data_IF_405138105134
#
_entry.id   IF_405138105134
#
_cell.length_a   1.000
_cell.length_b   1.000
_cell.length_c   1.000
_cell.angle_alpha   90.00
_cell.angle_beta   90.00
_cell.angle_gamma   90.00
#
_symmetry.space_group_name_H-M   'P 1'
#
loop_
_entity.id
_entity.type
_entity.pdbx_description
1 polymer ?
#
# COMPACT_ATOMS: atom_id res chain seq x y z
N UNK A 1 -24.57 -1.83 11.95
CA UNK A 1 -23.58 -1.61 10.77
C UNK A 1 -22.28 -2.74 10.27
N UNK A 2 -22.01 -3.40 9.07
CA UNK A 2 -20.58 -3.98 9.10
C UNK A 2 -19.73 -3.24 10.35
N UNK A 3 -19.07 -4.01 11.04
CA UNK A 3 -17.79 -3.69 11.87
C UNK A 3 -16.75 -3.37 11.17
N UNK A 4 -15.93 -2.59 11.09
CA UNK A 4 -14.09 -2.07 10.56
C UNK A 4 -13.65 -3.29 11.17
N UNK A 5 -12.75 -4.01 9.88
CA UNK A 5 -11.85 -5.33 10.41
C UNK A 5 -10.87 -4.22 11.28
N UNK A 6 -11.22 -4.74 12.52
CA UNK A 6 -10.19 -3.93 13.12
C UNK A 6 -8.39 -4.75 12.81
N UNK A 7 -7.80 -4.13 12.66
CA UNK A 7 -6.13 -4.48 12.55
C UNK A 7 -6.21 -5.30 13.89
N UNK A 8 -5.99 -6.73 13.99
CA UNK A 8 -5.39 -7.59 14.92
C UNK A 8 -3.94 -7.26 16.04
N UNK A 9 -4.10 -6.66 16.88
CA UNK A 9 -2.82 -6.08 17.76
C UNK A 9 -2.09 -7.39 18.03
N UNK A 10 -3.05 -8.65 18.06
CA UNK A 10 -2.32 -9.87 19.15
C UNK A 10 -1.27 -10.80 17.93
N UNK A 11 -1.04 -10.12 17.23
CA UNK A 11 0.24 -11.52 16.26
C UNK A 11 1.43 -11.84 17.61
N UNK A 12 1.04 -12.67 18.17
CA UNK A 12 1.93 -13.11 18.99
C UNK A 12 3.09 -14.06 17.92
N UNK A 13 4.23 -13.43 17.83
CA UNK A 13 5.49 -13.83 17.06
C UNK A 13 6.22 -15.41 17.79
N UNK A 14 5.19 -15.78 18.85
CA UNK A 14 6.07 -16.73 19.95
C UNK A 14 5.23 -18.06 19.26
N UNK A 15 4.07 -17.62 18.99
CA UNK A 15 3.73 -19.01 18.42
C UNK A 15 3.55 -19.86 16.73
N UNK A 16 4.02 -20.98 16.79
CA UNK A 16 4.20 -21.01 15.36
C UNK A 16 3.11 -21.24 14.00
N UNK A 17 1.89 -21.44 14.63
CA UNK A 17 1.03 -21.44 14.00
C UNK A 17 0.33 -20.12 13.03
N UNK A 18 0.84 -18.97 14.13
CA UNK A 18 0.58 -17.56 13.37
C UNK A 18 1.18 -16.93 12.63
N UNK A 19 2.79 -17.90 12.76
CA UNK A 19 3.94 -17.23 12.00
C UNK A 19 3.96 -17.33 10.54
N UNK A 20 3.03 -18.56 10.08
CA UNK A 20 2.99 -19.39 9.19
C UNK A 20 1.41 -18.62 8.31
N UNK A 21 0.78 -17.71 8.97
CA UNK A 21 -1.05 -17.04 8.47
C UNK A 21 -0.04 -16.35 7.62
N UNK A 22 1.14 -15.55 8.51
CA UNK A 22 1.67 -14.11 8.57
C UNK A 22 3.07 -14.52 7.06
N UNK A 23 3.24 -15.66 6.71
CA UNK A 23 4.43 -15.86 6.17
C UNK A 23 4.15 -16.14 4.79
N UNK A 24 2.90 -16.69 4.25
CA UNK A 24 2.50 -17.00 2.54
C UNK A 24 1.64 -15.90 2.11
N UNK A 25 1.59 -14.80 2.65
CA UNK A 25 0.89 -13.07 2.37
C UNK A 25 1.84 -12.63 2.25
N UNK A 26 2.53 -12.12 3.58
CA UNK A 26 3.18 -11.07 3.87
C UNK A 26 4.93 -11.08 3.15
N UNK A 27 5.61 -12.52 2.89
CA UNK A 27 6.16 -12.69 2.12
C UNK A 27 6.70 -12.24 0.93
N UNK A 28 5.50 -12.23 -0.16
CA UNK A 28 5.25 -11.74 -1.06
C UNK A 28 5.36 -10.10 -1.06
N UNK A 29 4.95 -9.48 -0.17
CA UNK A 29 4.99 -8.33 0.04
C UNK A 29 6.02 -7.91 0.55
N UNK A 30 6.69 -8.39 1.46
CA UNK A 30 8.23 -7.68 1.84
C UNK A 30 8.81 -7.98 0.39
N UNK A 31 9.32 -9.37 -0.19
CA UNK A 31 9.69 -9.55 -1.53
C UNK A 31 9.71 -8.67 -2.23
N UNK A 32 8.39 -8.15 -2.63
CA UNK A 32 8.52 -6.93 -3.59
C UNK A 32 8.97 -5.50 -2.96
N UNK A 33 8.46 -5.25 -1.68
CA UNK A 33 9.10 -4.10 -1.17
C UNK A 33 10.67 -4.09 -1.17
N UNK A 34 11.25 -4.94 -0.77
CA UNK A 34 12.82 -5.22 -1.13
C UNK A 34 13.36 -5.03 -2.36
N UNK A 35 12.52 -5.42 -3.38
CA UNK A 35 13.63 -5.37 -4.29
C UNK A 35 13.19 -3.93 -5.17
N UNK A 36 12.17 -3.45 -5.02
CA UNK A 36 11.55 -1.99 -4.94
C UNK A 36 12.19 -1.10 -4.76
N UNK A 37 13.24 -1.40 -3.16
CA UNK A 37 14.09 -0.71 -2.44
C UNK A 37 15.30 -0.58 -2.55
N UNK A 38 15.53 -1.81 -3.31
CA UNK A 38 16.86 -2.14 -3.75
C UNK A 38 16.90 -1.38 -5.38
N UNK A 39 16.32 -1.08 -6.33
CA UNK A 39 15.69 -0.51 -7.41
C UNK A 39 16.00 0.77 -6.80
N UNK A 40 14.79 1.83 -5.79
CA UNK A 40 15.15 3.02 -5.36
C UNK A 40 16.51 3.31 -5.03
N UNK A 41 17.28 2.60 -4.50
CA UNK A 41 18.41 3.46 -3.74
C UNK A 41 19.69 2.87 -4.58
N UNK A 42 18.84 2.25 -5.53
CA UNK A 42 20.83 1.99 -7.06
C UNK A 42 20.77 3.11 -7.50
N UNK A 43 18.69 3.65 -7.99
CA UNK A 43 18.45 4.91 -8.62
C UNK A 43 18.73 6.10 -7.99
N UNK A 44 19.04 6.66 -7.05
CA UNK A 44 19.35 7.70 -6.27
C UNK A 44 21.47 7.62 -5.79
N UNK A 45 21.15 6.14 -5.88
CA UNK A 45 23.15 6.30 -5.88
C UNK A 45 23.50 6.53 -7.31
N UNK A 46 22.92 6.24 -8.32
CA UNK A 46 23.40 5.99 -9.70
C UNK A 46 23.46 7.86 -9.78
N UNK A 47 22.06 8.52 -9.62
CA UNK A 47 22.04 10.17 -9.37
C UNK A 47 23.10 10.98 -8.61
N UNK A 48 23.52 10.31 -7.57
CA UNK A 48 24.31 11.22 -6.55
C UNK A 48 26.10 10.93 -6.97
N UNK A 49 26.32 9.49 -7.87
CA UNK A 49 27.57 9.50 -8.52
C UNK A 49 27.68 10.32 -9.52
N UNK A 50 26.73 10.78 -10.82
CA UNK A 50 26.49 11.24 -11.69
C UNK A 50 26.66 13.27 -11.25
N UNK A 51 26.07 13.40 -10.26
CA UNK A 51 26.25 15.04 -9.67
C UNK A 51 26.77 15.03 -8.05
N UNK A 52 28.07 14.67 -8.45
CA UNK A 52 28.80 15.06 -7.42
C UNK A 52 28.85 16.19 -7.10
N UNK A 53 28.94 16.21 -5.72
CA UNK A 53 28.64 17.61 -4.79
C UNK A 53 30.25 17.90 -3.79
N UNK A 54 30.30 19.46 -3.48
CA UNK A 54 31.65 19.49 -2.73
C UNK A 54 30.78 19.51 -0.94
N UNK A 55 31.46 19.27 0.41
CA UNK A 55 30.77 19.18 1.66
C UNK A 55 29.91 21.02 1.65
N UNK A 56 30.82 22.01 0.98
CA UNK A 56 30.10 23.33 1.02
C UNK A 56 29.30 23.72 0.11
N UNK A 57 29.02 23.10 -0.73
CA UNK A 57 28.36 23.11 -2.41
C UNK A 57 26.74 22.85 -1.78
N UNK A 58 25.99 22.94 -2.86
CA UNK A 58 24.53 23.04 -2.64
C UNK A 58 24.26 21.82 -3.40
N UNK A 59 23.43 19.98 -2.60
CA UNK A 59 23.94 18.83 -3.02
C UNK A 59 22.20 19.10 -4.21
N UNK A 60 22.92 19.35 -5.25
CA UNK A 60 21.66 18.88 -6.13
C UNK A 60 21.13 17.37 -6.31
N UNK A 61 21.97 16.64 -6.15
CA UNK A 61 21.29 15.52 -6.24
C UNK A 61 20.49 14.93 -5.26
N UNK A 62 20.74 15.32 -4.22
CA UNK A 62 20.39 14.86 -2.90
C UNK A 62 18.44 15.54 -2.92
N UNK A 63 18.84 16.77 -3.32
CA UNK A 63 17.52 17.52 -3.49
C UNK A 63 16.81 17.36 -4.75
N UNK A 64 17.43 16.95 -5.75
CA UNK A 64 16.07 16.65 -7.14
C UNK A 64 16.00 15.22 -6.42
N UNK A 65 16.55 14.37 -5.86
CA UNK A 65 15.74 12.77 -5.32
C UNK A 65 14.96 13.05 -4.72
N UNK A 66 14.95 13.91 -3.62
CA UNK A 66 14.07 14.14 -2.90
C UNK A 66 13.03 15.01 -3.51
N UNK A 67 12.78 15.55 -3.88
CA UNK A 67 11.59 16.48 -4.83
C UNK A 67 10.97 16.06 -5.48
N UNK A 68 11.64 15.14 -6.50
CA UNK A 68 10.64 14.42 -7.03
C UNK A 68 10.20 13.01 -7.33
N UNK A 69 11.24 12.61 -5.40
CA UNK A 69 10.23 11.39 -5.04
C UNK A 69 8.85 12.10 -4.49
N UNK A 70 9.02 13.13 -3.90
CA UNK A 70 7.56 14.25 -3.53
C UNK A 70 7.09 14.07 -4.44
N UNK A 71 7.30 14.36 -5.42
CA UNK A 71 6.25 14.29 -6.60
C UNK A 71 5.82 13.59 -7.17
N UNK A 72 6.59 12.43 -7.21
CA UNK A 72 6.22 10.80 -7.25
C UNK A 72 4.43 10.69 -6.21
N UNK A 73 4.87 10.75 -4.82
CA UNK A 73 4.42 10.55 -3.78
C UNK A 73 3.07 10.79 -3.77
N UNK A 74 3.19 12.00 -4.18
CA UNK A 74 1.66 12.88 -4.56
C UNK A 74 0.92 12.58 -6.21
N UNK A 75 1.53 11.90 -6.94
CA UNK A 75 1.06 11.61 -8.19
C UNK A 75 0.93 9.93 -7.76
N UNK A 76 1.22 9.44 -6.74
CA UNK A 76 0.66 7.73 -6.46
C UNK A 76 -0.44 8.32 -5.77
N UNK A 77 -0.65 8.51 -4.72
CA UNK A 77 -1.74 9.18 -4.03
C UNK A 77 -2.87 9.21 -4.53
N UNK A 78 -2.42 10.45 -5.78
CA UNK A 78 -4.08 10.50 -6.89
C UNK A 78 -4.39 8.95 -7.86
N UNK A 79 -3.54 8.74 -7.89
CA UNK A 79 -3.55 7.00 -8.87
C UNK A 79 -4.43 5.76 -7.83
N UNK A 80 -3.67 6.04 -6.47
CA UNK A 80 -4.86 5.06 -6.01
C UNK A 80 -5.74 5.29 -5.31
N UNK A 81 -5.89 6.83 -4.89
CA UNK A 81 -7.45 7.47 -4.78
C UNK A 81 -8.26 6.77 -5.91
N UNK A 82 -7.91 7.30 -7.57
CA UNK A 82 -8.91 6.54 -8.49
C UNK A 82 -8.82 5.05 -8.78
N UNK A 83 -8.80 4.45 -7.68
CA UNK A 83 -8.91 2.97 -7.40
C UNK A 83 -8.00 2.22 -8.68
N UNK A 84 -6.92 2.73 -9.39
CA UNK A 84 -6.68 2.06 -10.61
C UNK A 84 -5.57 0.97 -10.34
N UNK A 85 -4.65 0.76 -9.30
CA UNK A 85 -4.28 0.53 -8.78
C UNK A 85 -4.06 -1.35 -8.46
N UNK A 86 -2.79 -2.36 -8.90
CA UNK A 86 -3.15 -4.00 -8.23
C UNK A 86 -2.59 -3.34 -6.60
N UNK A 87 -3.04 -4.70 -5.80
CA UNK A 87 -2.72 -5.02 -4.22
C UNK A 87 -1.52 -4.77 -4.21
N UNK A 88 -0.01 -5.15 -5.07
CA UNK A 88 1.37 -5.24 -4.75
C UNK A 88 1.53 -3.88 -5.28
N UNK A 89 1.23 -2.94 -6.60
CA UNK A 89 2.10 -2.18 -6.83
C UNK A 89 2.82 -1.01 -6.13
N UNK A 90 1.08 -0.56 -4.56
CA UNK A 90 1.21 0.11 -4.19
C UNK A 90 2.49 -0.08 -2.90
N UNK A 91 2.50 -1.31 -2.25
CA UNK A 91 3.80 -1.57 -1.59
C UNK A 91 5.39 -1.58 -2.29
N UNK A 92 5.19 -1.80 -3.81
CA UNK A 92 6.43 -2.03 -4.89
C UNK A 92 6.70 -0.62 -4.91
N UNK A 93 6.35 0.41 -5.68
CA UNK A 93 6.11 1.58 -6.01
C UNK A 93 6.16 2.89 -4.48
N UNK A 94 5.55 2.46 -3.31
CA UNK A 94 4.95 3.63 -2.73
C UNK A 94 6.09 3.12 -1.74
N UNK A 95 6.58 2.23 -0.80
CA UNK A 95 7.25 1.49 -0.01
C UNK A 95 8.53 1.69 -0.48
N UNK A 96 8.51 0.49 -1.34
CA UNK A 96 9.58 -0.17 -1.80
C UNK A 96 10.78 1.42 -3.16
N UNK A 97 10.14 1.38 -4.10
CA UNK A 97 11.10 2.26 -4.81
C UNK A 97 10.85 4.00 -4.37
N UNK A 98 9.84 4.10 -3.93
CA UNK A 98 9.99 5.68 -3.52
C UNK A 98 10.99 6.01 -2.04
N UNK A 99 10.69 4.55 -1.02
CA UNK A 99 11.21 4.39 -0.13
C UNK A 99 12.98 4.35 -0.13
N UNK A 100 13.25 4.00 -1.12
CA UNK A 100 14.52 3.48 -1.01
C UNK A 100 15.31 4.73 -2.20
N UNK A 101 14.58 5.21 -2.68
CA UNK A 101 14.99 6.00 -3.76
C UNK A 101 14.82 8.16 -3.03
N UNK A 102 14.17 7.99 -2.09
CA UNK A 102 13.92 9.45 -1.21
C UNK A 102 15.52 8.95 0.20
N UNK A 103 15.58 10.31 0.66
CA UNK A 103 16.77 9.89 1.57
C UNK A 103 16.74 10.68 2.43
N UNK A 104 16.20 11.21 3.85
CA UNK A 104 16.53 11.97 5.01
C UNK A 104 17.72 11.98 5.61
N UNK A 105 18.48 10.53 5.88
CA UNK A 105 19.64 11.23 6.50
C UNK A 105 21.04 11.62 5.61
N UNK A 106 21.02 11.19 4.49
CA UNK A 106 21.87 12.10 3.70
C UNK A 106 21.37 13.27 3.83
N UNK A 107 20.49 13.79 3.41
CA UNK A 107 19.58 15.19 3.76
C UNK A 107 20.33 16.07 4.58
N UNK A 108 20.15 15.18 5.79
CA UNK A 108 20.72 15.82 7.38
C UNK A 108 22.15 15.75 7.28
N UNK A 109 22.57 14.94 6.82
CA UNK A 109 24.16 14.59 7.01
C UNK A 109 25.15 16.29 6.10
N UNK A 110 24.38 16.41 5.06
CA UNK A 110 25.34 17.33 4.04
C UNK A 110 24.74 18.59 4.70
N UNK A 111 23.58 18.74 4.95
CA UNK A 111 23.03 20.17 5.71
C UNK A 111 24.36 20.41 6.56
N UNK A 112 24.25 19.10 7.70
CA UNK A 112 25.36 19.34 8.73
C UNK A 112 26.52 19.87 8.42
N UNK A 113 27.29 19.19 7.13
CA UNK A 113 28.48 19.81 6.42
C UNK A 113 28.33 20.70 5.93
N UNK A 114 27.80 21.17 5.20
CA UNK A 114 28.04 23.13 5.22
C UNK A 114 27.85 23.93 6.25
N UNK A 115 27.26 23.51 7.49
CA UNK A 115 27.28 24.64 8.39
C UNK A 115 28.68 24.34 8.99
N UNK A 116 29.31 22.95 9.43
CA UNK A 116 30.43 22.98 9.56
C UNK A 116 31.66 23.49 9.12
N UNK A 117 31.31 23.32 7.46
CA UNK A 117 32.52 24.18 6.95
C UNK A 117 32.40 25.23 6.28
N UNK A 118 31.54 25.97 7.14
CA UNK A 118 31.79 27.61 7.28
C UNK A 118 30.36 28.19 6.25
N UNK A 119 29.65 27.37 5.35
CA UNK A 119 28.61 27.42 4.22
C UNK A 119 27.47 27.46 5.06
N UNK A 120 27.18 28.19 6.32
CA UNK A 120 25.96 28.36 6.86
C UNK A 120 24.69 28.70 6.07
N UNK A 121 25.01 30.04 5.07
CA UNK A 121 23.65 30.29 4.14
C UNK A 121 23.60 29.24 3.51
N UNK A 122 24.46 28.53 2.99
CA UNK A 122 24.14 26.89 2.18
C UNK A 122 23.22 26.08 2.50
N UNK A 123 23.89 25.94 3.70
CA UNK A 123 22.93 24.91 4.68
C UNK A 123 21.51 25.28 4.82
N UNK A 124 21.24 26.69 5.21
CA UNK A 124 19.74 27.16 5.27
C UNK A 124 19.08 26.91 4.46
N UNK A 125 19.51 27.83 2.98
CA UNK A 125 19.08 27.65 1.97
C UNK A 125 18.86 26.54 1.48
N UNK A 126 19.83 25.64 2.13
CA UNK A 126 19.21 23.62 1.29
C UNK A 126 18.12 23.03 2.49
N UNK A 127 18.29 23.27 3.50
CA UNK A 127 17.57 23.24 4.50
C UNK A 127 15.62 23.58 3.81
N UNK A 128 15.58 24.66 4.00
CA UNK A 128 14.31 26.05 3.08
C UNK A 128 14.00 25.11 1.99
N UNK A 129 14.75 25.00 0.97
CA UNK A 129 14.20 24.97 -0.33
C UNK A 129 14.01 23.36 -0.49
N UNK A 130 14.69 22.02 0.29
CA UNK A 130 14.29 20.95 -0.13
C UNK A 130 12.63 20.94 1.00
N UNK A 131 12.49 21.76 1.84
CA UNK A 131 11.01 21.54 2.68
C UNK A 131 9.86 22.28 1.93
N UNK A 132 10.04 23.10 1.36
CA UNK A 132 9.17 24.16 0.48
C UNK A 132 8.79 23.22 -0.73
N UNK A 133 10.33 22.92 -2.04
CA UNK A 133 10.54 22.19 -2.78
C UNK A 133 9.75 20.85 -2.77
N UNK A 134 9.46 19.98 -1.31
CA UNK A 134 8.69 18.64 -1.18
C UNK A 134 7.32 19.10 -0.74
N UNK A 135 6.54 20.01 -0.53
CA UNK A 135 5.46 20.26 -0.26
C UNK A 135 4.99 20.56 -1.57
N UNK A 136 5.55 21.30 -2.27
CA UNK A 136 5.11 21.95 -3.26
C UNK A 136 4.89 20.58 -4.74
N UNK A 137 6.09 19.98 -4.40
CA UNK A 137 6.02 18.58 -5.02
C UNK A 137 4.85 17.86 -5.31
N UNK A 138 4.36 17.57 -3.95
CA UNK A 138 3.52 16.66 -3.38
C UNK A 138 1.96 17.58 -3.83
N UNK A 139 1.93 18.26 -3.79
CA UNK A 139 1.11 19.26 -4.25
C UNK A 139 1.17 19.13 -5.85
N UNK A 140 1.63 19.93 -6.65
CA UNK A 140 1.83 19.55 -8.10
C UNK A 140 1.65 18.20 -8.17
N UNK A 141 2.09 16.94 -7.87
CA UNK A 141 2.07 15.48 -8.32
C UNK A 141 0.69 15.41 -8.51
N UNK A 142 0.01 15.49 -7.05
CA UNK A 142 -1.44 15.11 -6.93
C UNK A 142 -2.58 15.69 -7.87
N UNK A 143 -2.13 17.11 -8.10
CA UNK A 143 -3.56 17.91 -8.38
C UNK A 143 -3.43 17.63 -10.43
N UNK A 144 -1.89 17.49 -10.67
CA UNK A 144 -1.28 16.99 -12.05
C UNK A 144 -2.12 15.51 -12.28
N UNK A 145 -1.72 14.56 -12.04
CA UNK A 145 -2.34 13.56 -11.84
C UNK A 145 -3.72 13.03 -11.63
N UNK A 146 -4.39 13.57 -11.01
CA UNK A 146 -5.82 14.29 -10.47
C UNK A 146 -6.84 14.35 -12.08
N UNK A 147 -5.45 15.51 -12.87
CA UNK A 147 -6.09 16.35 -13.61
C UNK A 147 -5.99 15.07 -15.03
N UNK A 148 -5.03 14.82 -14.96
CA UNK A 148 -4.67 13.87 -16.31
C UNK A 148 -5.45 12.61 -16.01
N UNK A 149 -5.60 11.50 -14.91
CA UNK A 149 -7.01 11.03 -14.93
C UNK A 149 -8.29 11.39 -15.40
N UNK A 150 -8.96 12.66 -14.86
CA UNK A 150 -10.40 12.99 -15.11
C UNK A 150 -10.02 13.15 -16.53
N UNK A 151 -9.34 13.64 -17.54
CA UNK A 151 -9.79 13.98 -18.81
C UNK A 151 -9.66 12.40 -19.53
N UNK A 152 -9.02 11.32 -18.84
CA UNK A 152 -8.55 9.86 -19.56
C UNK A 152 -10.51 9.26 -19.41
N UNK A 153 -11.03 9.53 -18.76
CA UNK A 153 -12.08 8.95 -18.38
C UNK A 153 -13.35 9.70 -18.85
N UNK A 154 -13.27 11.36 -19.19
CA UNK A 154 -13.80 12.25 -20.06
C UNK A 154 -14.13 11.68 -21.94
N UNK A 155 -12.85 10.83 -22.31
CA UNK A 155 -13.34 10.53 -23.80
C UNK A 155 -13.64 9.02 -23.60
N UNK A 156 -14.68 8.85 -23.30
CA UNK A 156 -15.67 8.34 -23.98
C UNK A 156 -17.36 8.76 -24.49
N UNK A 157 -17.26 9.32 -25.63
CA UNK A 157 -18.30 9.57 -26.64
C UNK A 157 -18.55 8.53 -27.18
N UNK A 158 -19.83 7.69 -26.51
CA UNK A 158 -20.53 7.15 -27.71
C UNK A 158 -20.71 5.65 -27.08
N UNK A 159 -21.43 5.48 -25.76
CA UNK A 159 -21.96 3.75 -25.71
C UNK A 159 -23.51 4.29 -24.82
N UNK A 160 -24.41 3.97 -26.37
CA UNK A 160 -25.80 3.03 -26.70
C UNK A 160 -27.33 4.11 -26.22
N UNK A 161 -27.83 4.88 -26.58
CA UNK A 161 -29.24 5.48 -26.63
C UNK A 161 -30.01 4.00 -25.88
N UNK A 162 -30.92 4.31 -25.27
CA UNK A 162 -31.96 3.74 -24.65
C UNK A 162 -32.71 3.34 -25.76
N UNK A 163 -31.89 1.65 -26.03
CA UNK A 163 -33.22 1.11 -26.79
C UNK A 163 -34.71 1.17 -26.31
N UNK A 164 -35.28 1.58 -27.09
CA UNK A 164 -36.69 1.73 -26.95
C UNK A 164 -37.16 0.34 -27.49
N UNK A 165 -37.52 -0.31 -26.29
CA UNK A 165 -38.57 -1.51 -26.40
C UNK A 165 -39.68 -1.13 -26.66
N UNK A 166 -40.39 -1.29 -28.31
CA UNK A 166 -41.33 -1.81 -28.27
C UNK A 166 -42.53 -1.90 -27.75
N UNK A 167 -43.69 -1.27 -27.47
CA UNK A 167 -44.87 -1.34 -27.41
C UNK A 167 -45.83 -2.26 -27.93
N UNK A 168 -45.52 -3.57 -28.40
CA UNK A 168 -46.49 -4.71 -29.25
C UNK A 168 -46.00 -5.91 -29.08
N UNK A 169 -45.64 -6.73 -27.59
CA UNK A 169 -45.23 -8.14 -27.25
C UNK A 169 -46.29 -8.35 -26.55
N UNK A 170 -47.31 -8.62 -27.46
CA UNK A 170 -48.72 -9.69 -26.64
C UNK A 170 -48.27 -11.11 -26.55
N UNK A 171 -48.17 -11.16 -24.97
CA UNK A 171 -48.31 -12.56 -24.52
C UNK A 171 -49.48 -13.58 -24.20
N UNK A 172 -49.57 -14.32 -24.69
CA UNK A 172 -50.65 -15.10 -24.52
C UNK A 172 -50.26 -16.34 -23.94
N UNK A 173 -51.06 -15.82 -22.82
CA UNK A 173 -51.17 -16.59 -21.17
C UNK A 173 -52.45 -17.85 -21.47
N UNK A 174 -51.73 -19.50 -21.79
CA UNK A 174 -52.27 -20.49 -22.03
C UNK A 174 -52.20 -20.66 -20.29
N UNK A 175 -53.56 -21.08 -19.43
CA UNK A 175 -53.72 -21.44 -18.09
C UNK A 175 -53.38 -22.77 -18.95
N UNK A 176 -52.87 -23.85 -17.68
CA UNK A 176 -53.42 -25.03 -16.99
C UNK A 176 -53.03 -25.55 -15.85
N UNK A 177 -53.71 -25.52 -14.66
CA UNK A 177 -53.41 -26.18 -13.39
C UNK A 177 -52.94 -27.36 -13.31
N UNK A 178 -52.17 -28.09 -12.39
CA UNK A 178 -52.23 -29.35 -11.99
C UNK A 178 -51.51 -29.32 -11.15
N UNK A 179 -51.13 -29.07 -9.57
CA UNK A 179 -52.08 -30.27 -8.74
C UNK A 179 -51.13 -30.98 -8.08
N UNK A 180 -50.88 -30.59 -7.04
CA UNK A 180 -50.79 -32.23 -5.76
C UNK A 180 -49.80 -31.48 -4.67
N UNK A 181 -50.43 -31.43 -3.55
CA UNK A 181 -50.32 -30.78 -2.58
C UNK A 181 -49.55 -32.18 -1.18
N UNK A 182 -49.15 -32.09 -0.03
CA UNK A 182 -47.81 -32.02 0.50
C UNK A 182 -47.48 -32.70 1.55
N UNK A 183 -46.09 -33.19 2.19
CA UNK A 183 -45.67 -33.93 3.57
C UNK A 183 -44.19 -34.02 3.40
N UNK A 184 -43.79 -34.60 4.61
CA UNK A 184 -44.45 -34.50 5.73
C UNK A 184 -42.72 -33.89 6.74
N UNK A 185 -43.68 -33.65 8.67
CA UNK A 185 -42.47 -33.10 9.28
C UNK A 185 -41.31 -34.12 9.71
N UNK A 186 -40.85 -34.30 11.31
CA UNK A 186 -39.37 -33.86 11.56
C UNK A 186 -38.67 -35.26 12.33
N UNK A 187 -37.52 -34.57 12.37
CA UNK A 187 -36.49 -35.34 14.02
C UNK A 187 -35.12 -35.18 13.51
N UNK A 188 -34.64 -34.24 14.74
CA UNK A 188 -33.90 -34.86 16.45
C UNK A 188 -32.52 -35.39 16.03
N UNK A 189 -31.91 -35.05 16.93
CA UNK A 189 -31.11 -35.84 17.14
C UNK A 189 -29.30 -34.86 17.45
N UNK A 190 -29.41 -34.40 18.63
CA UNK A 190 -28.12 -33.79 19.45
C UNK A 190 -27.33 -34.87 20.70
N UNK A 191 -26.52 -34.85 20.70
CA UNK A 191 -25.31 -35.53 21.44
C UNK A 191 -25.15 -36.26 22.61
N UNK A 192 -24.96 -37.32 23.24
CA UNK A 192 -23.33 -36.65 24.05
C UNK A 192 -22.25 -37.48 23.96
N UNK A 193 -21.15 -37.60 24.65
CA UNK A 193 -19.96 -38.22 25.49
C UNK A 193 -18.64 -38.28 24.84
N UNK A 194 -17.41 -37.65 25.69
CA UNK A 194 -17.16 -37.85 26.87
C UNK A 194 -16.62 -38.89 27.07
N UNK A 195 -15.14 -38.62 28.14
CA UNK A 195 -14.23 -39.36 28.75
C UNK A 195 -12.51 -39.00 28.26
N UNK A 196 -12.03 -38.26 28.62
CA UNK A 196 -11.19 -38.62 30.41
C UNK A 196 -10.01 -39.76 30.31
N UNK A 197 -8.66 -38.98 30.73
CA UNK A 197 -7.52 -39.58 31.51
C UNK A 197 -6.73 -38.59 31.06
N UNK A 198 -5.93 -37.82 31.67
CA UNK A 198 -4.97 -37.60 32.62
C UNK A 198 -4.03 -38.20 32.62
N UNK A 199 -2.71 -37.71 33.10
CA UNK A 199 -0.98 -38.08 33.35
C UNK A 199 -0.02 -37.27 33.44
N UNK A 200 0.72 -37.33 34.24
CA UNK A 200 2.11 -36.46 34.73
C UNK A 200 2.39 -35.47 33.61
N UNK A 201 2.77 -34.44 34.69
CA UNK A 201 3.82 -34.48 35.62
C UNK A 201 5.21 -34.37 34.91
N UNK A 202 6.32 -33.84 35.12
CA UNK A 202 7.48 -33.86 35.10
C UNK A 202 8.24 -32.39 35.15
N UNK A 203 8.63 -32.22 36.22
CA UNK A 203 9.22 -31.06 37.04
C UNK A 203 10.82 -31.24 36.50
N UNK A 204 11.23 -30.27 35.78
CA UNK A 204 12.79 -29.71 35.68
C UNK A 204 13.29 -28.54 35.98
N UNK A 205 13.38 -28.12 37.60
CA UNK A 205 14.45 -26.80 37.53
C UNK A 205 15.64 -26.61 37.21
N UNK A 206 16.18 -25.94 37.00
CA UNK A 206 17.50 -24.99 36.37
C UNK A 206 17.99 -24.26 37.57
N UNK A 207 18.81 -24.32 38.11
CA UNK A 207 19.74 -23.70 38.93
C UNK A 207 20.84 -23.00 38.61
N UNK A 208 21.08 -21.10 39.08
CA UNK A 208 22.17 -20.35 38.56
C UNK A 208 23.28 -21.00 38.79
N UNK A 209 24.64 -20.91 38.55
CA UNK A 209 25.31 -19.82 39.97
C UNK A 209 25.85 -18.85 39.17
#
# INVERSE_FOLDING_TARGET
GPIPRRVDPDVDLRVPADRSELRTRPAGVLGVIAAGGALGALARAGVQAAVPHQPTGFPWATFAVNVSGCLLIGALMAVVAAGRVRPLTRPFVGVGVLGGYTTFSTYVVDVRQAAIGGAAGTALAYLAATLLGALAAVWVGDTAATRLLGHASGARPGAMAPNRTDPGRTTPNRTDPSGTTPGGTPADGAPPGGTASDGARGEGGWGTP
#
